data_IF_289649945361
#
_entry.id   IF_289649945361
#
_cell.length_a   1.000
_cell.length_b   1.000
_cell.length_c   1.000
_cell.angle_alpha   90.00
_cell.angle_beta   90.00
_cell.angle_gamma   90.00
#
_symmetry.space_group_name_H-M   'P 1'
#
loop_
_entity.id
_entity.type
_entity.pdbx_description
1 polymer ?
#
# COMPACT_ATOMS: atom_id res chain seq x y z
N UNK A 1 18.31 14.23 -0.61
CA UNK A 1 17.73 13.90 -1.47
C UNK A 1 16.32 14.45 -0.88
N UNK A 2 15.83 15.57 -1.25
CA UNK A 2 15.04 16.33 -1.07
C UNK A 2 13.99 15.43 -1.87
N UNK A 3 12.20 15.24 -1.40
CA UNK A 3 11.79 14.38 -2.12
C UNK A 3 10.07 15.63 -2.52
N UNK A 4 9.62 16.28 -3.26
CA UNK A 4 8.79 17.34 -3.71
C UNK A 4 7.57 16.74 -3.23
N UNK A 5 6.56 16.99 -2.69
CA UNK A 5 4.97 16.82 -2.56
C UNK A 5 4.57 17.27 -4.17
N UNK A 6 3.48 16.87 -4.84
CA UNK A 6 2.64 17.68 -5.53
C UNK A 6 2.18 18.65 -5.50
N UNK A 7 2.42 19.80 -5.72
CA UNK A 7 1.81 21.18 -5.43
C UNK A 7 0.66 21.05 -5.84
N UNK A 8 -0.30 22.02 -4.90
CA UNK A 8 -1.72 22.04 -4.48
C UNK A 8 -1.88 22.70 -5.93
N UNK A 9 -3.14 22.14 -6.41
CA UNK A 9 -3.88 22.92 -7.57
C UNK A 9 -4.41 24.31 -7.43
N UNK A 10 -4.02 24.99 -7.98
CA UNK A 10 -4.12 26.42 -7.52
C UNK A 10 -5.45 27.13 -7.63
N UNK A 11 -6.43 27.90 -6.63
CA UNK A 11 -7.61 27.91 -6.56
C UNK A 11 -7.84 28.76 -7.61
N UNK A 12 -9.13 28.94 -8.54
CA UNK A 12 -9.57 29.46 -9.24
C UNK A 12 -10.89 30.08 -8.29
N UNK A 13 -11.34 31.65 -8.20
CA UNK A 13 -12.13 32.29 -8.14
C UNK A 13 -13.23 32.83 -9.50
N UNK A 14 -14.44 32.46 -9.51
CA UNK A 14 -15.48 32.44 -10.43
C UNK A 14 -16.54 32.74 -9.67
N UNK A 15 -17.10 34.10 -9.60
CA UNK A 15 -18.15 34.99 -8.96
C UNK A 15 -17.81 34.77 -7.70
N UNK A 16 -19.26 33.70 -6.94
CA UNK A 16 -18.53 33.22 -5.24
C UNK A 16 -18.26 32.06 -5.32
N UNK A 17 -17.90 31.50 -6.57
CA UNK A 17 -17.45 29.93 -6.37
C UNK A 17 -16.16 30.20 -6.57
N UNK A 18 -14.97 29.31 -5.55
CA UNK A 18 -13.71 28.41 -5.57
C UNK A 18 -13.68 27.01 -5.96
N UNK A 19 -12.43 26.74 -6.73
CA UNK A 19 -12.22 25.86 -7.48
C UNK A 19 -11.20 25.64 -7.25
N UNK A 20 -10.45 24.48 -7.29
CA UNK A 20 -9.22 23.98 -7.71
C UNK A 20 -9.04 23.77 -9.04
N UNK A 21 -7.98 23.94 -9.93
CA UNK A 21 -7.77 23.90 -11.06
C UNK A 21 -6.51 23.02 -11.34
N UNK A 22 -6.21 22.10 -11.90
CA UNK A 22 -4.57 21.29 -12.28
C UNK A 22 -4.27 22.04 -12.71
N UNK A 23 -3.22 21.89 -12.22
CA UNK A 23 -1.92 22.46 -12.49
C UNK A 23 -1.14 21.36 -13.19
N UNK A 24 -0.89 21.88 -14.55
CA UNK A 24 0.19 21.25 -15.36
C UNK A 24 1.64 21.34 -15.62
N UNK A 25 1.78 22.39 -15.20
CA UNK A 25 3.46 23.04 -15.31
C UNK A 25 4.37 22.84 -14.64
N UNK A 26 4.22 21.97 -13.05
CA UNK A 26 5.67 21.01 -12.70
C UNK A 26 6.03 19.37 -12.87
N UNK A 27 6.75 18.56 -13.41
CA UNK A 27 6.97 17.71 -13.39
C UNK A 27 7.84 17.00 -11.98
N UNK A 28 7.43 15.72 -12.25
CA UNK A 28 8.51 15.20 -10.88
C UNK A 28 9.99 15.02 -11.96
N UNK A 29 11.06 15.33 -10.81
CA UNK A 29 12.20 15.18 -11.37
C UNK A 29 12.97 13.59 -11.40
N UNK A 30 12.49 12.96 -10.75
CA UNK A 30 12.82 11.49 -10.32
C UNK A 30 11.59 10.45 -9.94
N UNK A 31 12.06 9.25 -9.89
CA UNK A 31 11.06 8.25 -10.21
C UNK A 31 10.38 8.19 -8.31
N UNK A 32 10.75 8.83 -7.33
CA UNK A 32 10.53 8.95 -6.03
C UNK A 32 9.39 10.14 -6.08
N UNK A 33 9.61 11.23 -6.55
CA UNK A 33 8.42 11.80 -6.46
C UNK A 33 7.42 11.77 -7.67
N UNK A 34 7.73 10.69 -8.53
CA UNK A 34 6.66 10.32 -9.75
C UNK A 34 5.69 9.46 -8.60
N UNK A 35 6.17 8.69 -8.12
CA UNK A 35 5.73 7.96 -7.50
C UNK A 35 5.00 8.47 -6.18
N UNK A 36 5.47 9.52 -5.74
CA UNK A 36 4.39 10.11 -4.46
C UNK A 36 3.46 10.92 -5.26
N UNK A 37 4.20 12.01 -6.03
CA UNK A 37 3.07 12.76 -6.91
C UNK A 37 1.64 11.52 -7.02
N UNK A 38 1.88 10.49 -8.06
CA UNK A 38 0.98 9.72 -8.33
C UNK A 38 0.18 9.11 -7.01
N UNK A 39 0.65 8.70 -5.83
CA UNK A 39 0.22 7.91 -4.79
C UNK A 39 -0.53 9.57 -4.05
N UNK A 40 -0.42 10.77 -4.25
CA UNK A 40 -1.09 11.46 -3.29
C UNK A 40 -2.69 11.80 -4.59
N UNK A 41 -2.34 11.46 -5.92
CA UNK A 41 -3.93 11.60 -6.52
C UNK A 41 -4.59 10.33 -6.15
N UNK A 42 -3.93 9.38 -5.74
CA UNK A 42 -4.29 8.10 -5.32
C UNK A 42 -5.13 8.23 -4.04
N UNK A 43 -4.56 8.69 -2.87
CA UNK A 43 -5.04 8.90 -1.87
C UNK A 43 -6.16 10.11 -1.72
N UNK A 44 -6.78 11.04 -2.78
CA UNK A 44 -7.27 11.97 -2.49
C UNK A 44 -8.67 11.25 -3.37
N UNK A 45 -8.50 10.51 -4.31
CA UNK A 45 -9.59 9.88 -4.76
C UNK A 45 -9.87 8.94 -4.09
N UNK A 46 -9.18 8.10 -3.54
CA UNK A 46 -9.61 7.03 -2.16
C UNK A 46 -10.40 7.47 -1.48
N UNK A 47 -10.28 8.78 -0.57
CA UNK A 47 -10.75 9.43 0.46
C UNK A 47 -12.12 9.97 -0.40
N UNK A 48 -12.44 10.30 -1.51
CA UNK A 48 -13.77 10.62 -2.12
C UNK A 48 -14.51 9.34 -2.28
N UNK A 49 -14.19 8.35 -2.75
CA UNK A 49 -15.06 6.82 -2.79
C UNK A 49 -15.62 6.14 -1.94
N UNK A 50 -14.25 6.62 -0.22
CA UNK A 50 -14.59 5.93 1.01
C UNK A 50 -13.90 6.97 1.80
N UNK A 51 -14.70 7.51 2.39
CA UNK A 51 -14.86 8.81 3.80
C UNK A 51 -13.99 7.92 4.77
N UNK A 52 -13.11 8.59 5.54
CA UNK A 52 -12.27 7.84 6.85
C UNK A 52 -13.09 7.57 7.90
N UNK A 53 -14.47 7.76 8.25
CA UNK A 53 -15.82 8.05 9.25
C UNK A 53 -16.16 5.97 8.64
N UNK A 54 -15.91 5.89 7.46
CA UNK A 54 -16.76 4.57 6.72
C UNK A 54 -14.91 3.57 7.29
N UNK A 55 -13.99 4.10 6.64
CA UNK A 55 -13.00 3.05 7.25
C UNK A 55 -13.13 3.41 8.69
N UNK A 56 -12.89 4.00 9.40
CA UNK A 56 -12.96 4.11 11.16
C UNK A 56 -14.10 3.17 11.21
N UNK A 57 -15.29 2.89 11.40
CA UNK A 57 -16.28 2.25 11.35
C UNK A 57 -15.92 0.44 10.50
N UNK A 58 -15.71 0.11 9.48
CA UNK A 58 -15.05 -0.92 8.85
C UNK A 58 -13.97 -1.73 10.29
N UNK A 59 -13.40 -1.34 10.92
CA UNK A 59 -11.78 -1.63 11.36
C UNK A 59 -12.61 -1.42 12.94
N UNK A 60 -13.50 -0.90 13.67
CA UNK A 60 -14.17 -0.64 14.89
C UNK A 60 -14.02 -2.43 15.19
N UNK A 61 -14.74 -3.17 14.58
CA UNK A 61 -14.89 -5.15 14.85
C UNK A 61 -14.03 -5.98 14.95
N UNK A 62 -12.97 -5.28 13.83
CA UNK A 62 -11.93 -6.32 13.92
C UNK A 62 -11.10 -6.88 14.34
N UNK A 63 -10.69 -7.95 15.07
CA UNK A 63 -9.81 -8.54 15.65
C UNK A 63 -8.50 -7.80 15.53
N UNK A 64 -7.62 -7.41 17.01
CA UNK A 64 -6.78 -7.28 16.48
C UNK A 64 -6.07 -7.59 15.51
N UNK A 65 -4.91 -7.34 15.78
CA UNK A 65 -3.54 -7.36 14.47
C UNK A 65 -2.96 -8.86 14.74
N UNK A 66 -2.46 -9.72 14.01
CA UNK A 66 -1.29 -10.71 14.68
C UNK A 66 0.36 -9.63 14.83
N UNK A 67 0.31 -10.58 15.39
CA UNK A 67 1.74 -9.80 16.16
C UNK A 67 3.05 -10.29 15.25
N UNK A 68 3.48 -9.56 14.93
CA UNK A 68 4.49 -9.43 13.53
C UNK A 68 6.19 -9.30 14.30
N UNK A 69 5.95 -8.60 15.17
CA UNK A 69 7.29 -8.83 15.99
C UNK A 69 7.56 -10.09 17.07
N UNK A 70 6.45 -10.41 17.73
CA UNK A 70 6.65 -11.72 18.50
C UNK A 70 6.91 -13.12 17.03
N UNK A 71 6.38 -12.78 16.08
CA UNK A 71 6.24 -14.15 15.01
C UNK A 71 7.63 -14.19 14.67
N UNK A 72 8.39 -13.09 14.44
CA UNK A 72 9.86 -13.01 14.32
C UNK A 72 11.14 -13.13 15.46
N UNK A 73 10.48 -13.07 16.36
CA UNK A 73 11.05 -12.85 17.95
C UNK A 73 11.26 -14.59 18.32
N UNK A 74 9.90 -15.09 17.81
CA UNK A 74 9.52 -16.44 18.51
C UNK A 74 9.63 -17.17 17.67
N UNK A 75 10.83 -17.35 16.48
CA UNK A 75 10.88 -18.29 15.38
C UNK A 75 11.50 -19.25 16.00
N UNK A 76 11.56 -20.47 15.37
CA UNK A 76 12.18 -21.44 15.75
C UNK A 76 13.50 -22.09 15.54
N UNK A 77 13.64 -21.50 14.32
CA UNK A 77 15.00 -21.11 13.57
C UNK A 77 15.25 -19.89 12.84
N UNK A 78 16.29 -19.03 13.15
CA UNK A 78 17.13 -18.42 12.77
C UNK A 78 18.21 -18.21 12.16
N UNK A 79 18.12 -17.27 10.73
CA UNK A 79 16.87 -15.89 10.91
C UNK A 79 15.79 -16.24 10.67
N UNK A 80 14.84 -15.58 11.40
CA UNK A 80 13.69 -15.45 10.55
C UNK A 80 13.30 -14.39 8.96
N UNK A 81 12.64 -15.12 8.71
CA UNK A 81 12.23 -14.92 7.08
C UNK A 81 11.04 -14.15 7.15
N UNK A 82 11.16 -12.61 6.49
CA UNK A 82 10.09 -12.03 6.22
C UNK A 82 10.21 -12.16 4.53
N UNK A 83 9.11 -12.87 4.31
CA UNK A 83 8.94 -12.98 2.43
C UNK A 83 7.84 -11.72 1.90
N UNK A 84 8.97 -11.92 0.76
CA UNK A 84 7.60 -10.81 0.00
C UNK A 84 6.88 -11.41 -1.05
N UNK A 85 5.72 -11.03 -1.29
CA UNK A 85 4.88 -11.15 -2.73
C UNK A 85 4.97 -9.79 -3.23
N UNK A 86 5.24 -10.06 -4.80
CA UNK A 86 5.55 -8.64 -5.61
C UNK A 86 5.89 -9.14 -6.92
N UNK A 87 4.60 -8.42 -7.79
CA UNK A 87 4.44 -9.04 -9.11
C UNK A 87 5.38 -8.16 -10.00
N UNK A 88 5.64 -6.73 -9.51
CA UNK A 88 6.62 -5.67 -10.30
C UNK A 88 7.36 -5.02 -9.76
N UNK A 89 8.61 -4.14 -10.24
CA UNK A 89 9.20 -2.84 -9.70
C UNK A 89 9.10 -1.84 -10.81
N UNK A 90 9.62 -0.68 -10.27
CA UNK A 90 9.91 0.62 -11.16
C UNK A 90 11.05 0.25 -12.03
N UNK A 91 12.15 -0.76 -11.49
CA UNK A 91 13.24 -0.76 -11.65
C UNK A 91 13.74 -2.12 -12.69
N UNK A 92 12.67 -3.06 -12.62
CA UNK A 92 12.56 -4.29 -13.29
C UNK A 92 11.85 -4.72 -14.41
N UNK A 93 10.61 -3.56 -14.37
CA UNK A 93 9.21 -3.95 -14.67
C UNK A 93 8.37 -5.44 -14.13
N UNK A 94 8.05 -6.28 -14.75
CA UNK A 94 7.42 -7.10 -14.54
C UNK A 94 8.42 -8.38 -14.31
N UNK A 95 7.83 -8.49 -12.68
CA UNK A 95 8.90 -10.14 -12.65
C UNK A 95 8.81 -11.37 -11.96
N UNK A 96 7.28 -11.43 -12.10
CA UNK A 96 6.63 -12.11 -12.29
C UNK A 96 5.44 -12.58 -13.25
N UNK A 97 5.24 -12.99 -14.33
CA UNK A 97 4.27 -13.06 -15.71
C UNK A 97 2.64 -13.59 -14.41
N UNK A 98 3.16 -15.00 -14.19
CA UNK A 98 2.10 -15.65 -13.89
C UNK A 98 1.78 -15.66 -11.87
N UNK A 99 1.84 -14.39 -11.91
CA UNK A 99 1.45 -13.80 -10.20
C UNK A 99 0.23 -14.58 -9.82
N UNK A 100 0.34 -15.56 -8.69
CA UNK A 100 -0.97 -15.74 -7.54
C UNK A 100 -0.06 -15.72 -7.15
N UNK A 101 -0.54 -14.28 -6.07
CA UNK A 101 -0.37 -14.23 -4.73
C UNK A 101 -0.66 -15.27 -3.63
N UNK A 102 -1.97 -15.98 -3.57
CA UNK A 102 -1.97 -17.04 -3.26
C UNK A 102 -1.37 -18.27 -3.17
N UNK A 103 -0.96 -18.59 -4.59
CA UNK A 103 -0.17 -19.72 -4.14
C UNK A 103 1.29 -19.28 -3.55
N UNK A 104 1.65 -17.92 -3.90
CA UNK A 104 2.95 -17.37 -3.64
C UNK A 104 3.22 -17.50 -1.92
N UNK A 105 1.57 -17.06 -1.45
CA UNK A 105 1.54 -16.47 -0.04
C UNK A 105 1.94 -18.25 0.36
N UNK A 106 1.21 -19.08 0.40
CA UNK A 106 1.04 -20.56 0.94
C UNK A 106 2.64 -21.15 0.71
N UNK A 107 2.95 -20.96 -0.44
CA UNK A 107 4.68 -21.44 -0.84
C UNK A 107 5.44 -20.92 0.82
N UNK A 108 5.33 -19.61 0.32
CA UNK A 108 6.21 -19.14 1.74
C UNK A 108 5.92 -19.54 2.88
N UNK A 109 4.85 -19.66 3.02
CA UNK A 109 4.46 -20.21 4.54
C UNK A 109 4.48 -21.76 5.21
N UNK A 110 4.68 -22.59 3.79
CA UNK A 110 5.06 -23.68 3.97
C UNK A 110 6.91 -24.22 4.11
N UNK A 111 7.30 -22.82 3.39
CA UNK A 111 8.68 -22.63 3.31
C UNK A 111 9.30 -22.22 4.77
N UNK A 112 8.55 -21.96 5.54
CA UNK A 112 8.87 -21.31 7.01
C UNK A 112 8.82 -20.00 7.25
N UNK A 113 8.87 -19.22 6.38
CA UNK A 113 8.27 -17.88 6.72
C UNK A 113 7.80 -17.56 7.64
N UNK A 114 7.71 -16.17 8.41
CA UNK A 114 7.51 -15.79 9.50
C UNK A 114 6.55 -15.06 9.41
N UNK A 115 6.47 -14.03 8.40
CA UNK A 115 5.70 -13.18 8.00
C UNK A 115 6.01 -12.94 6.63
N UNK A 116 4.99 -11.71 6.09
CA UNK A 116 4.97 -11.62 4.74
C UNK A 116 4.96 -10.23 4.92
N UNK A 117 5.60 -9.77 3.59
CA UNK A 117 5.51 -8.38 2.90
C UNK A 117 4.77 -8.54 1.91
N UNK A 118 3.82 -7.42 1.57
CA UNK A 118 2.66 -7.74 0.39
C UNK A 118 3.16 -6.21 0.04
N UNK A 119 3.05 -5.93 -1.27
CA UNK A 119 3.44 -4.50 -2.01
C UNK A 119 1.59 -4.31 -2.52
N UNK A 120 1.10 -3.39 -2.27
CA UNK A 120 0.10 -2.77 -2.46
C UNK A 120 -0.13 -1.60 -3.36
N UNK A 121 1.21 -0.98 -3.72
CA UNK A 121 1.11 0.22 -5.00
C UNK A 121 0.56 -0.73 -6.16
N UNK A 122 -0.88 -0.51 -7.00
CA UNK A 122 -1.21 -0.40 -8.13
C UNK A 122 -0.07 -0.04 -9.14
N UNK A 123 0.11 1.00 -8.64
CA UNK A 123 0.78 1.72 -10.47
C UNK A 123 2.02 1.43 -11.07
N UNK A 124 2.99 1.34 -9.63
CA UNK A 124 4.81 1.13 -10.32
C UNK A 124 4.76 0.02 -9.81
N UNK A 125 3.95 -1.00 -9.00
CA UNK A 125 4.47 -2.54 -8.43
C UNK A 125 3.57 -3.56 -8.60
N UNK A 126 1.92 -2.81 -9.26
CA UNK A 126 0.99 -3.86 -9.59
C UNK A 126 0.60 -4.76 -8.75
N UNK A 127 0.99 -4.28 -7.16
CA UNK A 127 0.02 -4.41 -6.65
C UNK A 127 -1.70 -4.19 -6.22
N UNK A 128 -1.84 -4.29 -4.65
CA UNK A 128 -3.09 -3.61 -4.47
C UNK A 128 -3.30 -4.09 -3.09
N UNK A 129 -4.38 -3.52 -2.61
CA UNK A 129 -4.83 -3.49 -1.29
C UNK A 129 -6.26 -4.87 -1.61
N UNK A 130 -6.72 -5.65 -2.45
CA UNK A 130 -7.44 -6.73 -2.99
C UNK A 130 -6.38 -7.96 -3.01
N UNK A 131 -5.04 -7.73 -3.12
CA UNK A 131 -3.94 -8.90 -3.55
C UNK A 131 -3.95 -8.76 -1.77
N UNK A 132 -3.68 -8.01 -0.75
CA UNK A 132 -3.56 -8.01 0.54
C UNK A 132 -4.12 -9.09 1.22
N UNK A 133 -5.88 -8.65 1.07
CA UNK A 133 -7.33 -9.33 1.30
C UNK A 133 -6.73 -10.78 0.54
N UNK A 134 -6.69 -11.11 -0.30
CA UNK A 134 -6.52 -12.31 -0.60
C UNK A 134 -5.64 -12.90 0.07
N UNK A 135 -4.35 -12.53 0.38
CA UNK A 135 -3.26 -13.10 1.16
C UNK A 135 -3.50 -13.38 2.64
N UNK A 136 -4.02 -12.27 2.66
CA UNK A 136 -4.68 -12.01 4.56
C UNK A 136 -5.41 -13.06 4.64
N UNK A 137 -6.60 -13.46 3.76
CA UNK A 137 -7.54 -15.23 3.83
C UNK A 137 -6.58 -16.44 3.58
N UNK A 138 -5.07 -16.12 3.27
CA UNK A 138 -4.94 -17.56 2.36
C UNK A 138 -4.13 -18.15 3.72
N UNK A 139 -3.00 -17.35 4.52
CA UNK A 139 -2.49 -17.38 4.89
C UNK A 139 -2.68 -17.01 6.73
N UNK A 140 -2.28 -17.74 7.74
CA UNK A 140 -2.34 -17.19 9.53
C UNK A 140 -0.84 -16.26 9.55
N UNK A 141 0.13 -16.09 8.86
CA UNK A 141 0.88 -15.14 9.00
C UNK A 141 0.64 -13.70 9.26
N UNK A 142 1.55 -12.75 10.18
CA UNK A 142 1.52 -11.96 10.17
C UNK A 142 2.04 -11.20 8.93
N UNK A 143 0.78 -10.12 8.23
CA UNK A 143 1.03 -9.16 6.76
C UNK A 143 1.85 -8.03 7.29
N UNK A 144 2.83 -7.41 6.52
CA UNK A 144 3.36 -5.98 6.08
C UNK A 144 2.59 -5.73 4.93
N UNK A 145 1.52 -4.28 5.21
CA UNK A 145 1.07 -3.66 4.43
C UNK A 145 2.47 -2.78 3.51
N UNK A 146 3.50 -3.11 2.37
CA UNK A 146 4.21 -2.37 1.58
C UNK A 146 3.86 -1.66 0.87
N UNK A 147 3.80 -0.04 1.18
CA UNK A 147 3.26 0.60 0.64
C UNK A 147 3.84 2.15 0.60
N UNK A 148 3.54 3.13 0.30
CA UNK A 148 4.18 4.53 0.09
C UNK A 148 2.90 5.32 0.87
N UNK A 149 3.14 5.49 2.49
CA UNK A 149 2.34 5.89 3.21
C UNK A 149 2.39 7.21 3.55
N UNK A 150 1.92 8.51 2.53
CA UNK A 150 2.00 9.69 2.72
C UNK A 150 1.19 10.36 3.85
N UNK A 151 0.15 9.71 4.22
CA UNK A 151 -0.86 10.43 4.62
C UNK A 151 -1.74 9.11 5.88
N UNK A 152 -1.59 9.53 6.96
CA UNK A 152 -2.44 8.64 8.03
C UNK A 152 -3.64 7.42 7.28
N UNK A 153 -4.69 8.45 6.29
CA UNK A 153 -5.68 7.37 5.96
C UNK A 153 -5.35 6.27 5.38
N UNK A 154 -3.94 5.90 4.79
CA UNK A 154 -3.28 4.63 3.83
C UNK A 154 -3.40 3.79 5.38
N UNK A 155 -3.36 4.21 6.14
CA UNK A 155 -2.99 3.38 7.66
C UNK A 155 -4.69 2.99 7.96
N UNK A 156 -5.54 3.19 7.99
CA UNK A 156 -6.82 2.84 8.13
C UNK A 156 -7.43 1.81 7.10
N UNK A 157 -6.83 2.13 5.42
CA UNK A 157 -6.98 1.26 4.67
C UNK A 157 -6.66 -0.01 4.25
N UNK A 158 -5.12 0.10 4.95
CA UNK A 158 -4.48 -1.17 5.58
C UNK A 158 -5.11 -1.89 6.26
N UNK A 159 -5.87 -1.02 7.51
CA UNK A 159 -5.94 -1.96 8.69
C UNK A 159 -7.86 -2.78 8.18
N UNK A 160 -8.39 -1.92 7.46
CA UNK A 160 -9.45 -2.37 6.79
C UNK A 160 -9.00 -3.87 6.13
N UNK A 161 -8.50 -3.77 5.18
CA UNK A 161 -7.42 -5.08 4.67
C UNK A 161 -7.08 -5.92 5.43
#
# INVERSE_FOLDING_TARGET
MEIRRRPPNPKVRVAHLEYAVPHDEEEPRNILEKIVWAKDREVDAARERVPLQNLKRQIEDLPPTRDFLAALREAPVQPAVIAEVKKASPSKGVIREDFDPVAIARAYAAGGARCLSVLTDKTFFQGGFDVLVEVRQAVELPLLCKEFVLSPYQLFQARAA
#
